data_IF_132209992589
#
_entry.id   IF_132209992589
#
_cell.length_a   1.000
_cell.length_b   1.000
_cell.length_c   1.000
_cell.angle_alpha   90.00
_cell.angle_beta   90.00
_cell.angle_gamma   90.00
#
_symmetry.space_group_name_H-M   'P 1'
#
loop_
_entity.id
_entity.type
_entity.pdbx_description
1 polymer ?
#
# COMPACT_ATOMS: atom_id res chain seq x y z
N UNK A 1 -4.13 31.32 -0.92
CA UNK A 1 -2.99 32.35 -1.33
C UNK A 1 -2.97 33.70 -0.44
N UNK A 2 -1.91 34.18 -0.33
CA UNK A 2 -1.41 35.18 0.84
C UNK A 2 -0.80 35.91 0.64
N UNK A 3 -0.24 35.63 -0.98
CA UNK A 3 0.69 36.72 -1.59
C UNK A 3 0.26 36.94 -2.80
N UNK A 4 1.21 37.81 -3.92
CA UNK A 4 0.36 38.36 -4.74
C UNK A 4 1.75 37.39 -5.76
N UNK A 5 2.31 36.60 -5.40
CA UNK A 5 3.27 35.13 -5.90
C UNK A 5 2.16 34.18 -6.83
N UNK A 6 2.26 33.90 -8.10
CA UNK A 6 1.73 32.40 -8.87
C UNK A 6 2.46 31.39 -7.83
N UNK A 7 1.11 30.87 -7.29
CA UNK A 7 1.91 29.17 -6.82
C UNK A 7 1.28 28.64 -7.56
N UNK A 8 2.56 27.45 -7.57
CA UNK A 8 2.17 26.04 -8.71
C UNK A 8 1.81 24.90 -7.71
N UNK A 9 0.65 24.55 -7.66
CA UNK A 9 0.16 24.05 -7.20
C UNK A 9 0.22 22.62 -8.02
N UNK A 10 0.50 22.40 -9.20
CA UNK A 10 0.25 20.99 -9.80
C UNK A 10 0.79 19.97 -9.16
N UNK A 11 0.15 18.46 -9.15
CA UNK A 11 0.42 17.32 -9.19
C UNK A 11 0.47 17.52 -7.30
N UNK A 12 -0.12 18.34 -6.55
CA UNK A 12 -1.11 17.70 -5.82
C UNK A 12 -2.05 17.23 -5.84
N UNK A 13 -2.64 16.39 -4.16
CA UNK A 13 -3.88 15.72 -3.98
C UNK A 13 -4.93 16.77 -3.63
N UNK A 14 -6.03 16.78 -4.45
CA UNK A 14 -7.53 17.61 -4.43
C UNK A 14 -8.17 16.45 -4.50
N UNK A 15 -9.37 16.89 -3.37
CA UNK A 15 -10.39 16.47 -3.16
C UNK A 15 -11.63 17.58 -2.88
N UNK A 16 -12.62 17.80 -3.56
CA UNK A 16 -13.03 16.62 -4.71
C UNK A 16 -12.00 16.72 -5.81
N UNK A 17 -11.91 15.65 -7.34
CA UNK A 17 -11.46 15.71 -8.19
C UNK A 17 -11.60 16.68 -9.16
N UNK A 18 -12.59 17.15 -9.41
CA UNK A 18 -13.44 17.78 -10.80
C UNK A 18 -12.76 19.29 -10.28
N UNK A 19 -12.33 19.65 -11.30
CA UNK A 19 -11.35 21.08 -11.30
C UNK A 19 -12.61 22.24 -10.93
N UNK A 20 -13.38 22.30 -11.49
CA UNK A 20 -14.56 23.51 -11.00
C UNK A 20 -14.61 23.01 -9.33
N UNK A 21 -15.12 22.25 -8.95
CA UNK A 21 -15.05 22.31 -7.33
C UNK A 21 -13.62 22.32 -6.81
N UNK A 22 -12.34 21.99 -7.44
CA UNK A 22 -11.63 22.84 -6.49
C UNK A 22 -10.87 24.31 -6.65
N UNK A 23 -11.48 24.71 -8.02
CA UNK A 23 -11.47 26.26 -7.86
C UNK A 23 -12.52 26.66 -6.83
N UNK A 24 -13.33 26.10 -6.64
CA UNK A 24 -14.47 26.94 -5.25
C UNK A 24 -14.09 26.79 -3.64
N UNK A 25 -12.75 26.31 -3.61
CA UNK A 25 -12.07 25.59 -2.63
C UNK A 25 -10.68 27.02 -2.85
N UNK A 26 -10.23 27.40 -3.70
CA UNK A 26 -8.88 27.63 -4.32
C UNK A 26 -9.43 29.04 -3.85
N UNK A 27 -8.86 30.16 -3.03
CA UNK A 27 -8.59 31.64 -2.57
C UNK A 27 -7.42 32.36 -3.56
N UNK A 28 -7.86 32.90 -4.68
CA UNK A 28 -6.60 33.30 -5.49
C UNK A 28 -6.72 34.88 -6.06
N UNK A 29 -6.14 35.15 -7.14
CA UNK A 29 -6.00 36.41 -8.19
C UNK A 29 -8.46 36.22 -8.31
N UNK A 30 -8.52 35.32 -8.59
CA UNK A 30 -10.44 35.65 -8.99
C UNK A 30 -10.83 35.69 -7.81
N UNK A 31 -10.42 35.74 -6.69
CA UNK A 31 -11.59 36.56 -5.37
C UNK A 31 -10.76 37.54 -4.79
N UNK A 32 -9.62 37.74 -5.14
CA UNK A 32 -9.15 39.05 -4.64
C UNK A 32 -7.77 39.55 -5.92
N UNK A 33 -7.73 40.47 -6.66
CA UNK A 33 -6.94 41.11 -7.48
C UNK A 33 -5.47 41.30 -6.75
N UNK A 34 -5.46 41.31 -5.09
CA UNK A 34 -4.01 41.50 -5.17
C UNK A 34 -3.08 40.16 -4.67
N UNK A 35 -3.80 38.97 -4.99
CA UNK A 35 -3.04 37.82 -4.87
C UNK A 35 -2.77 37.14 -6.41
N UNK A 36 -1.70 36.27 -5.97
CA UNK A 36 -1.62 35.97 -7.02
C UNK A 36 -2.47 34.67 -7.71
N UNK A 37 -2.14 34.30 -8.70
CA UNK A 37 -3.07 32.92 -9.32
C UNK A 37 -2.46 31.84 -9.03
N UNK A 38 -3.03 30.66 -8.52
CA UNK A 38 -3.16 29.09 -8.31
C UNK A 38 -3.26 28.21 -9.21
N UNK A 39 -2.09 27.88 -9.76
CA UNK A 39 -2.36 27.00 -11.03
C UNK A 39 -2.30 25.54 -10.27
N UNK A 40 -3.47 25.04 -10.83
CA UNK A 40 -3.38 23.50 -10.47
C UNK A 40 -4.08 22.55 -11.76
N UNK A 41 -3.54 20.84 -11.36
CA UNK A 41 -4.36 20.18 -12.03
C UNK A 41 -3.79 18.87 -11.54
N UNK A 42 -5.46 18.71 -11.10
CA UNK A 42 -5.51 17.36 -9.82
C UNK A 42 -4.87 16.16 -10.64
N UNK A 43 -3.73 15.14 -9.61
CA UNK A 43 -3.51 14.32 -10.23
C UNK A 43 -4.44 13.40 -9.57
N UNK A 44 -5.33 13.10 -11.28
CA UNK A 44 -6.17 12.04 -11.31
C UNK A 44 -5.34 10.75 -11.29
N UNK A 45 -5.72 10.09 -9.91
CA UNK A 45 -5.03 8.60 -9.68
C UNK A 45 -3.30 8.52 -9.36
N UNK A 46 -2.92 9.65 -9.61
CA UNK A 46 -1.27 9.11 -9.79
C UNK A 46 -0.56 10.20 -8.71
N UNK A 47 -0.07 9.58 -7.57
CA UNK A 47 0.91 9.99 -6.71
C UNK A 47 1.09 11.32 -6.29
N UNK A 48 0.29 12.20 -5.39
CA UNK A 48 0.72 13.24 -5.19
C UNK A 48 2.14 13.40 -4.79
N UNK A 49 2.88 14.32 -4.66
CA UNK A 49 3.99 15.06 -4.73
C UNK A 49 4.10 15.08 -3.18
N UNK A 50 4.30 14.05 -2.14
CA UNK A 50 4.72 14.69 -0.83
C UNK A 50 5.98 12.97 -0.35
N UNK A 51 6.73 13.62 0.60
CA UNK A 51 7.53 12.03 1.39
C UNK A 51 6.55 11.50 2.01
N UNK A 52 5.72 10.88 1.24
CA UNK A 52 4.61 9.79 1.66
C UNK A 52 5.50 9.09 0.49
N UNK A 53 6.06 7.70 1.71
CA UNK A 53 6.78 6.72 1.20
C UNK A 53 5.63 5.91 -0.01
N UNK A 54 5.67 5.76 -1.36
CA UNK A 54 5.04 5.16 -1.96
C UNK A 54 4.25 4.00 -1.31
N UNK A 55 3.47 3.92 -1.20
CA UNK A 55 2.73 2.27 -1.17
C UNK A 55 2.63 2.23 -2.65
N UNK A 56 3.79 2.24 -3.26
CA UNK A 56 3.71 0.71 -4.47
C UNK A 56 2.48 -0.10 -3.79
N UNK A 57 1.09 -0.22 -4.59
CA UNK A 57 0.65 -1.23 -4.74
C UNK A 57 1.03 -2.45 -4.38
N UNK A 58 2.22 -2.73 -3.60
CA UNK A 58 2.87 -4.10 -3.41
C UNK A 58 2.22 -5.52 -3.99
N UNK A 59 2.61 -6.19 -4.73
CA UNK A 59 1.67 -7.47 -4.50
C UNK A 59 0.36 -7.52 -4.31
N UNK A 60 -0.51 -7.62 -3.99
CA UNK A 60 -1.63 -7.79 -3.42
C UNK A 60 -1.51 -9.09 -2.55
N UNK A 61 -0.62 -8.77 -1.35
CA UNK A 61 -0.43 -10.06 -0.31
C UNK A 61 -1.52 -10.18 0.37
N UNK A 62 -2.87 -10.96 -0.01
CA UNK A 62 -4.02 -11.34 0.90
C UNK A 62 -3.69 -12.32 2.36
N UNK A 63 -3.74 -12.02 3.35
CA UNK A 63 -3.54 -13.25 4.75
C UNK A 63 -5.13 -13.83 4.61
N UNK A 64 -5.47 -15.06 4.39
CA UNK A 64 -6.61 -15.86 4.68
C UNK A 64 -6.42 -16.95 5.58
N UNK A 65 -7.64 -17.58 6.64
CA UNK A 65 -7.59 -18.55 7.62
C UNK A 65 -8.33 -19.67 7.16
N UNK A 66 -8.00 -20.68 6.76
CA UNK A 66 -8.50 -22.23 5.93
C UNK A 66 -9.69 -22.58 6.92
N UNK A 67 -10.49 -23.74 6.85
CA UNK A 67 -11.57 -23.92 7.02
C UNK A 67 -11.77 -23.93 8.64
N UNK A 68 -12.65 -23.25 8.85
CA UNK A 68 -13.22 -23.11 10.79
C UNK A 68 -13.91 -24.70 10.99
N UNK A 69 -13.04 -25.24 12.76
CA UNK A 69 -11.87 -24.55 13.00
C UNK A 69 -10.55 -24.43 12.36
N UNK A 70 -10.01 -22.83 12.43
CA UNK A 70 -9.21 -22.46 11.33
C UNK A 70 -7.87 -23.19 11.57
N UNK A 71 -7.13 -24.18 11.09
CA UNK A 71 -6.14 -24.89 11.10
C UNK A 71 -4.61 -24.45 10.66
N UNK A 72 -5.38 -23.82 9.29
CA UNK A 72 -4.34 -23.13 8.19
C UNK A 72 -4.54 -21.88 8.17
N UNK A 73 -3.19 -21.51 7.60
CA UNK A 73 -3.00 -19.93 7.66
C UNK A 73 -2.89 -19.63 5.60
N UNK A 74 -3.33 -19.45 4.90
CA UNK A 74 -2.79 -19.12 3.70
C UNK A 74 -2.73 -17.88 3.09
N UNK A 75 -1.37 -17.69 2.49
CA UNK A 75 -0.85 -16.43 2.11
C UNK A 75 -0.77 -16.21 0.97
N UNK A 76 -2.12 -15.58 0.20
CA UNK A 76 -1.96 -15.45 -1.46
C UNK A 76 -1.23 -13.94 -1.63
N UNK A 77 -0.48 -14.18 -2.82
CA UNK A 77 0.05 -12.67 -3.41
C UNK A 77 -0.01 -12.64 -4.86
N UNK A 78 0.38 -11.35 -5.83
CA UNK A 78 0.70 -11.47 -6.94
C UNK A 78 1.71 -10.66 -7.58
N UNK A 79 2.74 -11.93 -8.27
CA UNK A 79 4.01 -11.25 -8.67
C UNK A 79 4.08 -10.77 -10.64
N UNK A 80 4.23 -9.42 -10.36
CA UNK A 80 4.79 -8.68 -11.64
C UNK A 80 5.32 -9.44 -13.08
N UNK A 81 6.52 -9.95 -12.15
CA UNK A 81 7.61 -9.78 -13.11
C UNK A 81 8.31 -11.74 -12.31
N UNK A 82 8.91 -12.63 -13.13
CA UNK A 82 9.38 -13.23 -12.21
C UNK A 82 10.34 -13.15 -11.63
N UNK A 83 10.64 -13.71 -9.89
CA UNK A 83 11.49 -13.16 -8.97
C UNK A 83 11.43 -13.50 -8.30
N UNK A 84 12.97 -14.05 -7.65
CA UNK A 84 12.96 -14.80 -6.17
C UNK A 84 12.14 -13.75 -4.86
N UNK A 85 11.55 -14.91 -4.50
CA UNK A 85 10.99 -14.11 -2.81
C UNK A 85 11.20 -15.19 -1.48
N UNK A 86 11.04 -14.29 -0.49
CA UNK A 86 11.16 -15.04 0.27
C UNK A 86 10.24 -14.97 1.74
N UNK A 87 9.74 -15.79 2.29
CA UNK A 87 8.12 -15.85 2.81
C UNK A 87 8.27 -16.34 4.44
N UNK A 88 8.57 -15.71 5.71
CA UNK A 88 9.09 -15.88 6.67
C UNK A 88 8.00 -15.67 7.52
N UNK A 89 7.57 -16.34 8.28
CA UNK A 89 6.58 -16.64 9.45
C UNK A 89 6.86 -16.57 10.93
N UNK A 90 6.61 -16.28 11.61
CA UNK A 90 7.21 -15.78 12.93
C UNK A 90 5.96 -15.95 14.06
N UNK A 91 6.19 -16.15 15.08
CA UNK A 91 5.15 -15.82 16.41
C UNK A 91 5.69 -14.60 16.94
N UNK A 92 4.91 -14.29 18.20
CA UNK A 92 4.53 -13.51 19.08
C UNK A 92 5.92 -13.43 19.77
N UNK A 93 6.86 -13.92 19.89
CA UNK A 93 8.00 -14.09 20.59
C UNK A 93 9.09 -14.09 19.56
N UNK A 94 8.60 -13.94 18.21
CA UNK A 94 9.64 -13.65 17.13
C UNK A 94 10.49 -14.95 16.74
N UNK A 95 10.31 -16.26 17.26
CA UNK A 95 10.50 -17.45 16.55
C UNK A 95 9.96 -17.87 15.37
N UNK A 96 11.16 -17.77 14.37
CA UNK A 96 10.97 -18.30 13.00
C UNK A 96 9.78 -19.99 12.92
N UNK A 97 9.01 -19.65 12.66
CA UNK A 97 7.83 -20.64 12.60
C UNK A 97 8.11 -21.82 11.31
N UNK A 98 8.19 -20.38 10.15
CA UNK A 98 8.69 -21.36 8.90
C UNK A 98 9.14 -20.45 7.71
N UNK A 99 9.58 -20.83 6.61
CA UNK A 99 10.54 -19.91 5.62
C UNK A 99 10.67 -21.15 4.42
N UNK A 100 9.65 -20.05 3.29
CA UNK A 100 9.83 -20.49 1.96
C UNK A 100 10.72 -19.44 1.20
N UNK A 101 11.76 -20.03 0.52
CA UNK A 101 12.21 -19.55 -0.48
C UNK A 101 12.47 -20.09 -2.19
N UNK A 102 12.56 -19.16 -2.94
CA UNK A 102 12.94 -19.38 -4.18
C UNK A 102 12.19 -18.81 -5.27
N UNK A 103 12.27 -19.04 -6.41
CA UNK A 103 11.90 -18.28 -7.47
C UNK A 103 10.12 -18.36 -8.21
N UNK A 104 9.85 -17.39 -8.32
CA UNK A 104 8.42 -18.01 -9.00
C UNK A 104 8.28 -17.10 -10.09
N UNK A 105 7.11 -17.55 -10.64
CA UNK A 105 6.90 -17.13 -12.26
C UNK A 105 6.09 -15.87 -12.13
N UNK A 106 5.83 -15.09 -13.22
CA UNK A 106 4.98 -13.84 -12.79
C UNK A 106 3.02 -14.52 -12.56
N UNK A 107 2.25 -13.85 -12.04
CA UNK A 107 1.58 -14.19 -11.64
C UNK A 107 0.56 -14.73 -10.18
N UNK A 108 -0.49 -15.17 -9.88
CA UNK A 108 -1.13 -15.33 -8.47
C UNK A 108 -0.17 -16.86 -8.23
N UNK A 109 0.04 -16.50 -6.53
CA UNK A 109 0.57 -17.68 -5.86
C UNK A 109 -0.42 -18.19 -4.72
N UNK A 110 -0.37 -19.27 -4.04
CA UNK A 110 -0.65 -19.15 -2.65
C UNK A 110 -0.12 -20.51 -1.66
N UNK A 111 0.59 -20.03 -1.08
CA UNK A 111 1.18 -20.52 0.23
C UNK A 111 0.08 -20.86 1.42
N UNK A 112 0.62 -22.17 1.78
CA UNK A 112 -0.27 -22.12 2.89
C UNK A 112 0.91 -23.12 4.27
N UNK A 113 0.03 -22.60 5.25
CA UNK A 113 0.79 -22.84 6.40
C UNK A 113 -0.02 -24.27 6.99
N UNK A 114 0.42 -25.00 7.30
CA UNK A 114 -0.98 -26.27 7.97
C UNK A 114 -0.58 -26.14 9.51
N UNK A 115 -1.33 -26.63 10.05
CA UNK A 115 -1.41 -26.93 12.18
C UNK A 115 -1.03 -25.78 12.51
N UNK A 116 -1.14 -24.90 12.54
CA UNK A 116 -0.98 -23.43 12.46
C UNK A 116 -1.79 -23.33 14.49
N UNK A 117 -1.26 -23.11 15.50
CA UNK A 117 -1.86 -22.91 16.30
C UNK A 117 -2.50 -21.54 16.62
N UNK A 118 -3.59 -21.23 18.05
CA UNK A 118 -3.98 -20.33 18.26
C UNK A 118 -2.78 -18.93 18.62
N UNK A 119 -3.09 -17.89 18.49
CA UNK A 119 -2.13 -16.67 18.47
C UNK A 119 -2.14 -15.80 17.53
N UNK A 120 -0.62 -15.02 17.53
CA UNK A 120 -0.68 -13.90 17.09
C UNK A 120 0.76 -14.27 16.50
N UNK A 121 0.72 -14.08 14.86
CA UNK A 121 1.56 -14.04 13.62
C UNK A 121 2.00 -13.06 12.92
N UNK A 122 3.46 -13.08 12.62
CA UNK A 122 3.94 -11.94 11.91
C UNK A 122 4.74 -12.58 10.68
N UNK A 123 3.72 -11.88 9.42
CA UNK A 123 4.27 -12.70 8.21
C UNK A 123 5.43 -11.37 7.42
N UNK A 124 6.44 -11.85 7.08
CA UNK A 124 7.59 -10.70 6.42
C UNK A 124 7.66 -11.64 4.54
N UNK A 125 7.43 -10.96 3.63
CA UNK A 125 7.13 -11.39 2.57
C UNK A 125 8.71 -10.29 1.81
N UNK A 126 9.54 -10.86 1.48
CA UNK A 126 10.63 -10.33 0.70
C UNK A 126 11.04 -10.67 -0.45
N UNK A 127 10.50 -9.68 -1.66
CA UNK A 127 11.27 -9.84 -2.96
C UNK A 127 12.83 -8.83 -3.59
N UNK A 128 12.68 -8.86 -4.49
CA UNK A 128 14.08 -8.26 -5.06
C UNK A 128 13.33 -6.35 -5.32
N UNK A 129 12.35 -6.45 -5.21
CA UNK A 129 11.74 -4.98 -5.68
C UNK A 129 11.30 -4.26 -4.09
N UNK A 130 11.17 -4.96 -3.08
CA UNK A 130 10.27 -4.82 -2.08
C UNK A 130 10.11 -5.40 -0.89
N UNK A 131 9.54 -5.13 0.35
CA UNK A 131 9.60 -6.00 1.80
C UNK A 131 7.92 -5.65 1.75
N UNK A 132 7.33 -6.42 2.40
CA UNK A 132 5.87 -6.29 3.30
C UNK A 132 6.17 -7.52 4.25
N UNK A 133 5.25 -6.64 5.30
CA UNK A 133 5.08 -7.09 6.25
C UNK A 133 3.89 -7.04 6.95
N UNK A 134 3.21 -8.01 7.54
CA UNK A 134 1.82 -8.20 8.21
C UNK A 134 1.61 -8.57 9.09
N UNK A 135 0.72 -8.44 10.61
CA UNK A 135 0.35 -9.33 12.05
C UNK A 135 -0.85 -9.89 11.34
N UNK A 136 -0.99 -11.00 11.59
CA UNK A 136 -1.88 -12.54 11.69
C UNK A 136 -2.67 -12.74 12.76
N UNK A 137 -3.45 -12.74 13.23
CA UNK A 137 -4.51 -13.05 14.42
C UNK A 137 -5.47 -14.67 14.42
N UNK A 138 -4.88 -15.58 14.41
CA UNK A 138 -5.98 -16.74 15.21
C UNK A 138 -6.56 -16.63 16.72
N UNK A 139 -7.90 -16.69 17.00
CA UNK A 139 -8.29 -16.91 18.27
C UNK A 139 -9.85 -17.87 17.44
N UNK A 140 -9.40 -18.97 17.96
CA UNK A 140 -10.63 -20.30 18.00
C UNK A 140 -11.75 -19.88 19.33
#
# INVERSE_FOLDING_TARGET
NNTPDTIDATKNYWYPQEPESIACFIYDYYDDPNLGVVIYDPAANKIAGGPQGSELELAIMKIDWGPNPAQKLSISYTLYNPQEIEISVYDVCGRLILKEIGIKAKGKHNFVVNEISDGVYFIKFKSSEFEVRKKAILLK
#
